data_IF_865078503753
#
_entry.id   IF_865078503753
#
_cell.length_a   1.000
_cell.length_b   1.000
_cell.length_c   1.000
_cell.angle_alpha   90.00
_cell.angle_beta   90.00
_cell.angle_gamma   90.00
#
_symmetry.space_group_name_H-M   'P 1'
#
loop_
_entity.id
_entity.type
_entity.pdbx_description
1 polymer ?
#
# COMPACT_ATOMS: atom_id res chain seq x y z
N UNK A 1 -18.12 3.56 0.07
CA UNK A 1 -17.01 4.22 -0.11
C UNK A 1 -16.09 3.80 0.89
N UNK A 2 -16.29 4.13 2.12
CA UNK A 2 -15.31 4.35 3.15
C UNK A 2 -14.24 3.43 3.90
N UNK A 3 -15.39 2.32 3.50
CA UNK A 3 -15.05 0.99 4.11
C UNK A 3 -14.22 -0.40 2.99
N UNK A 4 -13.99 0.16 2.07
CA UNK A 4 -12.85 -0.45 1.49
C UNK A 4 -11.99 0.12 0.77
N UNK A 5 -10.54 -0.48 0.63
CA UNK A 5 -9.42 -0.10 -0.09
C UNK A 5 -9.84 -0.55 -1.50
N UNK A 6 -10.31 -1.20 -2.40
CA UNK A 6 -10.04 -1.92 -3.43
C UNK A 6 -11.22 -1.57 -4.41
N UNK A 7 -11.34 -1.40 -5.29
CA UNK A 7 -13.21 -2.02 -6.12
C UNK A 7 -12.61 -2.22 -7.00
N UNK A 8 -13.34 -3.80 -7.23
CA UNK A 8 -13.51 -4.21 -9.15
C UNK A 8 -14.26 -3.96 -9.71
N UNK A 9 -14.46 -3.61 -11.13
CA UNK A 9 -15.41 -3.35 -12.08
C UNK A 9 -14.91 -4.09 -13.16
N UNK A 10 -16.25 -4.38 -13.91
CA UNK A 10 -15.58 -5.17 -15.25
C UNK A 10 -16.06 -3.87 -16.50
N UNK A 11 -14.56 -4.00 -17.51
CA UNK A 11 -14.81 -3.74 -18.48
C UNK A 11 -15.51 -3.25 -18.86
N UNK A 12 -17.02 -3.93 -18.97
CA UNK A 12 -17.89 -2.93 -20.11
C UNK A 12 -18.80 -2.19 -19.14
N UNK A 13 -18.49 -1.93 -17.81
CA UNK A 13 -19.33 -0.95 -17.24
C UNK A 13 -18.73 0.13 -16.62
N UNK A 14 -17.03 0.25 -16.66
CA UNK A 14 -16.46 1.14 -16.31
C UNK A 14 -16.45 2.78 -16.88
N UNK A 15 -17.03 3.15 -17.94
CA UNK A 15 -17.62 4.00 -18.50
C UNK A 15 -18.61 4.73 -17.34
N UNK A 16 -19.99 3.86 -17.40
CA UNK A 16 -20.78 3.82 -16.06
C UNK A 16 -20.72 4.25 -14.30
N UNK A 17 -19.70 3.08 -14.22
CA UNK A 17 -18.53 3.29 -12.96
C UNK A 17 -18.04 4.77 -12.92
N UNK A 18 -17.27 5.48 -14.04
CA UNK A 18 -16.50 6.54 -13.77
C UNK A 18 -17.45 7.98 -13.72
N UNK A 19 -18.79 7.91 -14.55
CA UNK A 19 -19.59 8.74 -14.56
C UNK A 19 -20.08 8.64 -13.20
N UNK A 20 -20.44 8.05 -12.34
CA UNK A 20 -21.82 8.12 -11.31
C UNK A 20 -20.67 7.65 -10.19
N UNK A 21 -19.42 7.68 -9.92
CA UNK A 21 -18.93 7.49 -8.51
C UNK A 21 -17.21 8.09 -9.12
N UNK A 22 -17.45 8.92 -10.20
CA UNK A 22 -15.84 9.37 -10.65
C UNK A 22 -15.51 10.33 -9.77
N UNK A 23 -16.39 11.26 -8.84
CA UNK A 23 -16.19 12.54 -8.31
C UNK A 23 -16.04 11.87 -6.53
N UNK A 24 -15.84 10.45 -5.95
CA UNK A 24 -15.98 9.90 -4.79
C UNK A 24 -14.69 9.44 -4.98
N UNK A 25 -14.43 8.59 -5.91
CA UNK A 25 -13.74 7.70 -6.01
C UNK A 25 -12.02 8.14 -6.21
N UNK A 26 -12.41 8.94 -7.32
CA UNK A 26 -11.30 10.37 -8.21
C UNK A 26 -10.49 10.58 -6.65
N UNK A 27 -11.08 11.64 -6.12
CA UNK A 27 -9.91 12.32 -4.85
C UNK A 27 -8.98 11.21 -4.15
N UNK A 28 -9.81 10.06 -3.73
CA UNK A 28 -9.58 9.19 -2.99
C UNK A 28 -8.40 8.13 -2.95
N UNK A 29 -8.64 8.15 -4.82
CA UNK A 29 -7.54 6.91 -5.78
C UNK A 29 -8.07 6.09 -5.53
N UNK A 30 -9.52 5.62 -4.90
CA UNK A 30 -9.91 4.35 -4.89
C UNK A 30 -10.63 3.62 -6.47
N UNK A 31 -10.52 4.42 -7.39
CA UNK A 31 -11.05 4.36 -8.52
C UNK A 31 -10.23 2.71 -9.35
N UNK A 32 -11.05 1.86 -9.91
CA UNK A 32 -10.95 0.77 -10.62
C UNK A 32 -9.80 1.11 -11.69
N UNK A 33 -8.03 0.53 -11.39
CA UNK A 33 -7.28 0.58 -12.49
C UNK A 33 -7.19 -0.94 -13.23
N UNK A 34 -6.97 -0.84 -14.42
CA UNK A 34 -6.29 -1.75 -15.14
C UNK A 34 -5.61 -2.48 -15.02
N UNK A 35 -4.30 -1.12 -14.85
CA UNK A 35 -3.00 -1.92 -14.60
C UNK A 35 -2.92 -2.36 -12.74
N UNK A 36 -3.98 -2.37 -12.03
CA UNK A 36 -3.83 -3.42 -11.04
C UNK A 36 -4.28 -4.54 -11.25
N UNK A 37 -4.98 -4.78 -12.25
CA UNK A 37 -6.02 -5.58 -12.25
C UNK A 37 -7.30 -5.88 -11.46
N UNK A 38 -7.34 -4.79 -11.43
CA UNK A 38 -8.82 -4.61 -10.91
C UNK A 38 -10.04 -3.93 -11.72
N UNK A 39 -9.93 -4.06 -12.95
CA UNK A 39 -10.45 -4.23 -14.11
C UNK A 39 -10.95 -5.25 -14.69
N UNK A 40 -11.67 -6.50 -14.85
CA UNK A 40 -11.89 -7.75 -15.20
C UNK A 40 -12.83 -7.49 -16.43
N UNK A 41 -12.66 -8.95 -17.38
CA UNK A 41 -13.85 -9.19 -17.92
C UNK A 41 -14.67 -9.79 -17.67
N UNK A 42 -16.22 -9.90 -18.06
CA UNK A 42 -17.22 -10.18 -17.34
C UNK A 42 -17.34 -11.55 -16.59
N UNK A 43 -16.71 -12.53 -17.33
CA UNK A 43 -16.56 -13.75 -17.03
C UNK A 43 -15.28 -14.56 -16.33
N UNK A 44 -14.88 -13.29 -15.53
CA UNK A 44 -13.24 -13.73 -14.73
C UNK A 44 -13.44 -14.26 -13.86
N UNK A 45 -12.96 -15.13 -13.22
CA UNK A 45 -12.89 -15.41 -11.69
C UNK A 45 -12.55 -14.37 -10.88
N UNK A 46 -12.91 -14.20 -10.26
CA UNK A 46 -12.84 -13.19 -8.98
C UNK A 46 -12.21 -13.93 -7.97
N UNK A 47 -11.80 -15.22 -7.64
CA UNK A 47 -11.08 -15.61 -6.32
C UNK A 47 -9.88 -15.34 -6.48
N UNK A 48 -8.88 -15.51 -7.36
CA UNK A 48 -7.96 -15.82 -7.21
C UNK A 48 -7.24 -13.94 -7.08
N UNK A 49 -8.24 -12.94 -7.81
CA UNK A 49 -8.05 -11.80 -7.90
C UNK A 49 -8.19 -11.15 -6.13
N UNK A 50 -8.96 -11.55 -5.72
CA UNK A 50 -9.60 -11.72 -4.19
C UNK A 50 -8.15 -11.68 -3.46
N UNK A 51 -7.54 -12.67 -3.90
CA UNK A 51 -6.43 -13.49 -3.03
C UNK A 51 -5.38 -12.19 -3.15
N UNK A 52 -5.15 -12.31 -4.41
CA UNK A 52 -3.96 -10.98 -4.91
C UNK A 52 -4.10 -9.67 -4.45
N UNK A 53 -5.30 -9.03 -4.05
CA UNK A 53 -5.86 -7.79 -3.90
C UNK A 53 -5.45 -7.49 -2.37
N UNK A 54 -5.74 -9.00 -1.61
CA UNK A 54 -5.66 -8.79 -0.28
C UNK A 54 -4.05 -8.86 -0.03
N UNK A 55 -3.08 -8.87 -0.56
CA UNK A 55 -1.74 -9.18 -0.54
C UNK A 55 -0.63 -7.59 -1.24
N UNK A 56 -2.04 -6.73 -1.57
CA UNK A 56 -1.52 -6.07 -2.80
C UNK A 56 -1.69 -4.69 -1.59
N UNK A 57 -0.68 -3.71 -1.51
CA UNK A 57 -0.62 -2.44 -1.23
C UNK A 57 -0.68 -1.34 -1.73
N UNK A 58 -0.90 0.13 -1.47
CA UNK A 58 -0.83 1.07 -2.83
C UNK A 58 -0.34 2.35 -2.03
N UNK A 59 0.93 2.39 -2.15
CA UNK A 59 1.57 3.53 -1.80
C UNK A 59 1.42 4.69 -2.60
N UNK A 60 0.90 6.07 -1.94
CA UNK A 60 0.84 6.97 -3.03
C UNK A 60 1.28 8.22 -2.44
N UNK A 61 1.84 9.18 -3.49
CA UNK A 61 2.33 10.75 -2.63
C UNK A 61 1.44 11.55 -3.34
N UNK A 62 0.61 12.49 -2.68
CA UNK A 62 -0.04 13.07 -2.70
C UNK A 62 0.28 14.81 -2.50
N UNK A 63 0.26 15.50 -1.46
CA UNK A 63 0.86 16.41 -1.10
C UNK A 63 1.63 16.71 -0.21
N UNK A 64 2.69 15.66 0.22
CA UNK A 64 3.69 15.70 0.89
C UNK A 64 4.96 14.03 0.29
N UNK A 65 5.83 14.55 -0.04
CA UNK A 65 7.08 13.65 -0.27
C UNK A 65 7.15 12.64 0.91
N UNK A 66 5.71 11.63 1.08
CA UNK A 66 6.06 11.06 2.08
C UNK A 66 5.01 9.71 1.84
N UNK A 67 5.60 8.78 1.90
CA UNK A 67 5.10 7.50 1.82
C UNK A 67 4.77 6.83 2.95
N UNK A 68 3.45 6.54 3.71
CA UNK A 68 3.23 5.35 4.66
C UNK A 68 2.28 4.18 3.72
N UNK A 69 2.51 3.44 4.43
CA UNK A 69 2.15 1.90 3.90
C UNK A 69 1.73 0.42 4.94
N UNK A 70 1.25 0.61 5.34
CA UNK A 70 1.40 -1.41 6.46
C UNK A 70 1.96 -1.76 5.82
N UNK A 71 3.24 -2.47 6.48
CA UNK A 71 4.29 -3.55 6.22
C UNK A 71 3.63 -4.98 6.47
N UNK A 72 2.73 -5.03 8.15
CA UNK A 72 2.71 -6.26 8.78
C UNK A 72 1.80 -5.87 10.06
N UNK A 73 1.40 -7.13 10.85
CA UNK A 73 0.37 -7.02 11.76
C UNK A 73 1.27 -7.98 12.84
N UNK A 74 1.14 -7.18 14.66
CA UNK A 74 1.96 -7.54 15.55
C UNK A 74 1.26 -8.90 15.48
N UNK A 75 0.86 -9.60 14.47
CA UNK A 75 0.42 -11.59 14.75
C UNK A 75 1.95 -12.55 13.56
N UNK A 76 2.47 -11.26 12.88
CA UNK A 76 2.92 -11.52 12.00
C UNK A 76 4.58 -12.20 12.78
N UNK A 77 5.56 -12.90 12.17
CA UNK A 77 7.10 -12.78 12.48
C UNK A 77 7.89 -11.20 11.93
N UNK A 78 8.60 -11.42 13.08
CA UNK A 78 9.79 -9.78 12.59
C UNK A 78 10.63 -10.31 10.87
N UNK A 79 10.48 -11.64 10.73
CA UNK A 79 11.80 -11.90 9.55
C UNK A 79 10.45 -11.82 8.41
N UNK A 80 9.02 -12.21 8.69
CA UNK A 80 8.33 -11.98 7.22
C UNK A 80 8.13 -9.96 6.85
N UNK A 81 7.93 -9.14 8.53
CA UNK A 81 7.97 -7.92 8.24
C UNK A 81 9.25 -7.67 7.80
N UNK A 82 10.40 -8.16 8.06
CA UNK A 82 11.49 -7.41 7.56
C UNK A 82 11.40 -7.96 5.87
N UNK A 83 10.99 -9.01 5.47
CA UNK A 83 10.89 -9.22 3.87
C UNK A 83 10.29 -8.17 3.23
N UNK A 84 8.18 -8.25 3.80
CA UNK A 84 7.62 -7.12 3.03
C UNK A 84 8.59 -5.81 3.14
N UNK A 85 9.10 -5.65 4.31
CA UNK A 85 9.38 -4.10 4.07
C UNK A 85 10.28 -4.02 3.19
N UNK A 86 11.25 -4.91 2.75
CA UNK A 86 12.34 -4.67 1.91
C UNK A 86 11.80 -5.13 0.13
N UNK A 87 10.61 -5.95 0.22
CA UNK A 87 10.04 -5.32 -1.06
C UNK A 87 9.44 -3.75 -1.50
N UNK A 88 8.76 -3.48 -0.36
CA UNK A 88 8.78 -2.11 -0.74
C UNK A 88 9.11 -1.21 -0.91
N UNK A 89 10.78 -1.53 -0.16
CA UNK A 89 12.08 -0.51 -0.06
C UNK A 89 12.36 -0.44 -1.90
N UNK A 90 12.18 -2.32 -2.62
CA UNK A 90 12.89 -2.56 -3.88
C UNK A 90 12.23 -2.30 -4.73
N UNK A 91 10.19 -2.41 -4.45
CA UNK A 91 9.44 -1.47 -5.31
C UNK A 91 9.62 -0.04 -5.62
N UNK A 92 9.94 0.25 -4.25
CA UNK A 92 9.80 1.81 -4.62
C UNK A 92 11.55 2.76 -5.33
N UNK A 93 12.29 1.77 -5.00
CA UNK A 93 13.62 2.10 -6.03
C UNK A 93 13.38 2.15 -7.19
N UNK A 94 12.39 0.70 -7.78
CA UNK A 94 12.21 1.12 -9.33
C UNK A 94 11.68 1.88 -9.82
N UNK A 95 10.89 2.47 -9.29
CA UNK A 95 9.84 3.25 -9.64
C UNK A 95 10.26 4.98 -9.76
N UNK A 96 11.13 5.21 -8.39
CA UNK A 96 11.67 7.02 -8.30
C UNK A 96 13.05 6.51 -9.33
N UNK A 97 13.05 7.94 -9.51
CA UNK A 97 13.82 8.44 -11.01
C UNK A 97 14.70 8.70 -10.22
N UNK A 98 15.99 8.97 -9.68
CA UNK A 98 17.16 9.20 -8.98
C UNK A 98 17.70 7.77 -7.54
N UNK A 99 16.65 6.97 -7.69
CA UNK A 99 16.78 5.48 -6.66
C UNK A 99 16.71 5.77 -5.38
N UNK A 100 17.95 5.48 -5.08
CA UNK A 100 18.64 5.90 -3.33
C UNK A 100 18.59 7.43 -2.85
N UNK A 101 18.58 8.52 -3.53
CA UNK A 101 19.17 9.65 -3.64
C UNK A 101 17.77 10.44 -3.87
N UNK A 102 16.39 9.43 -3.65
CA UNK A 102 15.20 10.37 -3.89
C UNK A 102 14.74 9.43 -2.28
N UNK A 103 15.45 8.55 -1.48
CA UNK A 103 14.99 8.16 0.08
C UNK A 103 15.80 9.05 0.68
N UNK A 104 15.34 9.67 1.75
CA UNK A 104 16.29 10.73 2.50
C UNK A 104 16.35 9.61 4.16
N UNK A 105 14.99 9.14 4.21
CA UNK A 105 14.61 8.34 5.70
C UNK A 105 13.59 7.27 5.61
N UNK A 106 14.02 6.09 6.36
CA UNK A 106 12.93 5.26 6.74
C UNK A 106 12.84 4.87 8.06
N UNK A 107 11.53 4.72 8.15
CA UNK A 107 10.82 4.81 9.79
C UNK A 107 9.90 3.36 9.77
N UNK A 108 9.91 3.08 10.91
CA UNK A 108 8.99 1.59 11.34
C UNK A 108 8.96 2.19 12.46
N UNK A 109 7.27 1.71 12.42
CA UNK A 109 6.86 2.02 13.99
C UNK A 109 5.34 1.17 13.79
N UNK A 110 5.10 0.89 15.20
CA UNK A 110 3.66 0.57 15.06
C UNK A 110 2.56 1.59 16.16
N UNK A 111 1.05 1.00 15.24
CA UNK A 111 0.19 2.45 14.84
C UNK A 111 0.25 3.50 16.04
N UNK A 112 0.41 2.80 17.14
CA UNK A 112 0.57 4.10 18.16
C UNK A 112 1.74 4.29 19.12
N UNK A 113 2.91 3.36 18.21
CA UNK A 113 3.98 3.60 18.62
C UNK A 113 4.76 4.49 18.47
N UNK A 114 6.25 5.12 18.51
CA UNK A 114 7.07 5.68 18.50
C UNK A 114 8.07 5.31 17.45
N UNK A 115 8.26 6.28 16.21
CA UNK A 115 9.37 5.80 14.98
C UNK A 115 10.62 5.63 15.40
N UNK A 116 10.83 4.88 14.94
CA UNK A 116 12.51 4.06 14.95
C UNK A 116 12.82 3.97 13.35
N UNK A 117 14.20 4.85 13.28
CA UNK A 117 14.61 4.68 12.13
C UNK A 117 15.89 3.95 11.69
N UNK A 118 15.62 3.19 10.39
CA UNK A 118 16.08 2.14 10.15
C UNK A 118 17.04 2.62 10.24
N UNK A 119 18.65 1.57 10.52
CA UNK A 119 19.71 1.57 10.52
C UNK A 119 20.32 2.67 11.54
N UNK A 120 19.35 2.65 12.40
CA UNK A 120 19.90 3.38 14.00
C UNK A 120 19.77 2.30 15.03
N UNK A 121 21.03 2.21 16.26
CA UNK A 121 21.05 1.38 16.80
C UNK A 121 19.99 1.46 17.85
N UNK A 122 18.90 0.64 18.20
CA UNK A 122 17.62 1.31 19.04
C UNK A 122 18.19 0.52 20.55
N UNK A 123 18.53 1.60 21.23
CA UNK A 123 18.80 1.63 22.93
C UNK A 123 17.17 1.41 23.41
N UNK A 124 17.35 -0.28 23.87
CA UNK A 124 16.16 -0.99 24.22
C UNK A 124 16.15 -0.64 25.76
N UNK A 125 15.27 0.51 25.66
CA UNK A 125 14.89 1.43 27.23
C UNK A 125 13.94 0.42 27.49
N UNK A 126 14.63 -0.37 28.66
CA UNK A 126 14.22 -1.37 29.33
C UNK A 126 13.45 -0.66 30.38
N UNK A 127 12.36 -0.56 29.99
CA UNK A 127 11.15 -0.06 31.52
C UNK A 127 11.27 -1.08 32.41
N UNK A 128 12.05 -0.08 33.45
CA UNK A 128 11.94 -0.60 34.68
C UNK A 128 10.55 -0.55 35.55
N UNK A 129 9.89 -1.96 35.87
CA UNK A 129 8.55 -1.71 36.31
C UNK A 129 8.36 -1.02 37.80
#
# INVERSE_FOLDING_TARGET
ANSFDFFIAQANIMPKVATAFGRIFGPRGKMPNPKSGAVVAPNANLKPLYEKLQHTIRATTKNAPLIQCPVGSEEMSDEEIAENALTIYSSLLQVLPNEKHNIKDIYVKLTMGKPVKVGEKVEVVKETK
#
